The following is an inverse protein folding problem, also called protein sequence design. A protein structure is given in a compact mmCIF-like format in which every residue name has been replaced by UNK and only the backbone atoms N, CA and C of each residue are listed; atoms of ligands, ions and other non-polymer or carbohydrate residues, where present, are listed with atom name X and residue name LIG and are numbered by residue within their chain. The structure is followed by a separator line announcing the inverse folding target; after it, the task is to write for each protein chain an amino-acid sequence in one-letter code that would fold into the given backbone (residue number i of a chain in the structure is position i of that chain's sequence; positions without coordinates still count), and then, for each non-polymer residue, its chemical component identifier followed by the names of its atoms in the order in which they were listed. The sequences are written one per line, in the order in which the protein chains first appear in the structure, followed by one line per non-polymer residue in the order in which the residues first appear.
data_IF_018118477768
#
_entry.id   IF_018118477768
#
_cell.length_a   1.000
_cell.length_b   1.000
_cell.length_c   1.000
_cell.angle_alpha   90.00
_cell.angle_beta   90.00
_cell.angle_gamma   90.00
#
_symmetry.space_group_name_H-M   'P 1'
#
loop_
_entity.id
_entity.type
_entity.pdbx_description
1 polymer ?
#
# COMPACT_ATOMS: atom_id res chain seq x y z
N UNK A 1 42.51 -26.11 -16.39
CA UNK A 1 43.10 -25.02 -16.17
C UNK A 1 42.46 -24.45 -14.84
N UNK A 2 43.30 -24.17 -13.60
CA UNK A 2 43.56 -24.17 -11.88
C UNK A 2 42.93 -22.56 -12.03
N UNK A 3 41.85 -22.14 -11.74
CA UNK A 3 41.45 -21.10 -11.52
C UNK A 3 42.30 -20.49 -9.99
N UNK A 4 43.27 -19.21 -9.97
CA UNK A 4 43.83 -19.27 -8.99
C UNK A 4 43.07 -18.76 -8.12
N UNK A 5 43.53 -18.98 -6.96
CA UNK A 5 43.24 -19.13 -5.29
C UNK A 5 42.32 -17.72 -4.98
N UNK A 6 43.27 -16.89 -5.61
CA UNK A 6 42.86 -15.03 -5.41
C UNK A 6 41.38 -14.91 -5.85
N UNK A 7 41.50 -15.02 -7.56
CA UNK A 7 40.44 -14.97 -8.19
C UNK A 7 39.36 -15.78 -7.48
N UNK A 8 39.36 -16.56 -7.41
CA UNK A 8 38.21 -17.47 -6.40
C UNK A 8 37.75 -16.74 -5.61
N UNK A 9 38.89 -15.94 -4.58
CA UNK A 9 38.28 -15.60 -3.26
C UNK A 9 37.22 -13.60 -3.63
N UNK A 10 38.33 -13.98 -4.79
CA UNK A 10 37.37 -12.21 -5.17
C UNK A 10 35.79 -12.10 -6.17
N UNK A 11 35.71 -13.66 -6.52
CA UNK A 11 34.70 -13.78 -6.99
C UNK A 11 33.55 -14.29 -5.82
N UNK A 12 34.26 -14.70 -5.16
CA UNK A 12 32.97 -15.33 -3.60
C UNK A 12 32.97 -13.74 -2.82
N UNK A 13 34.03 -12.67 -2.90
CA UNK A 13 33.50 -11.83 -1.98
C UNK A 13 32.25 -10.90 -2.79
N UNK A 14 32.35 -10.63 -3.98
CA UNK A 14 31.55 -10.06 -5.24
C UNK A 14 30.13 -10.63 -5.04
N UNK A 15 30.21 -12.17 -4.72
CA UNK A 15 28.67 -12.41 -4.57
C UNK A 15 28.05 -12.78 -3.37
N UNK A 16 29.04 -12.60 -2.49
CA UNK A 16 28.56 -12.70 -1.16
C UNK A 16 28.12 -11.19 -0.50
N UNK A 17 28.69 -9.86 -1.62
CA UNK A 17 28.28 -8.93 -1.45
C UNK A 17 26.73 -8.41 -2.11
N UNK A 18 26.35 -9.31 -3.26
CA UNK A 18 24.97 -9.28 -3.81
C UNK A 18 24.47 -10.18 -2.74
N UNK A 19 25.11 -11.10 -2.26
CA UNK A 19 23.90 -11.46 -1.05
C UNK A 19 22.83 -10.69 -0.05
N UNK A 20 24.05 -9.68 0.67
CA UNK A 20 24.17 -9.46 1.89
C UNK A 20 23.22 -7.98 1.46
N UNK A 21 23.29 -7.40 -0.15
CA UNK A 21 23.00 -6.58 -0.21
C UNK A 21 21.54 -6.59 -1.24
N UNK A 22 20.89 -7.29 -0.58
CA UNK A 22 19.29 -7.05 -0.48
C UNK A 22 18.78 -5.33 -0.62
N UNK A 23 18.81 -4.89 -1.64
CA UNK A 23 18.94 -3.71 -2.90
C UNK A 23 17.45 -3.37 -2.40
N UNK A 24 16.86 -2.70 -0.72
CA UNK A 24 16.16 -1.84 -0.42
C UNK A 24 16.60 -0.81 -0.94
N UNK A 25 16.18 -0.45 -1.70
CA UNK A 25 15.78 0.78 -2.48
C UNK A 25 14.42 1.10 -2.18
N UNK A 26 14.34 1.81 -0.68
CA UNK A 26 13.30 2.69 -0.51
C UNK A 26 12.98 3.59 -1.37
N UNK A 27 12.54 3.65 -2.25
CA UNK A 27 11.90 4.95 -3.14
C UNK A 27 11.23 5.74 -2.39
N UNK A 28 11.80 6.74 -1.90
CA UNK A 28 11.18 7.79 -1.54
C UNK A 28 10.10 8.69 -2.21
N UNK A 29 8.97 7.91 -2.76
CA UNK A 29 7.68 8.36 -3.49
C UNK A 29 7.08 7.95 -2.01
N UNK A 30 6.54 9.74 -1.87
CA UNK A 30 5.83 9.71 -0.53
C UNK A 30 4.36 9.00 -1.00
N UNK A 31 4.04 8.05 0.30
CA UNK A 31 2.77 7.34 -0.19
C UNK A 31 1.61 8.19 -0.71
N UNK A 32 1.04 7.74 -1.84
CA UNK A 32 0.21 7.87 -2.80
C UNK A 32 -1.12 8.15 -1.41
N UNK A 33 -1.72 8.94 -1.57
CA UNK A 33 -3.26 9.51 -1.31
C UNK A 33 -3.77 9.53 -2.03
N UNK A 34 -5.15 8.71 -1.62
CA UNK A 34 -6.20 8.42 -2.26
C UNK A 34 -7.66 8.87 -1.74
N UNK A 35 -8.56 9.59 -2.50
CA UNK A 35 -9.88 10.11 -2.18
C UNK A 35 -10.98 9.27 -2.32
N UNK A 36 -11.69 8.57 -0.97
CA UNK A 36 -13.13 7.94 -1.09
C UNK A 36 -14.12 8.76 -1.00
N UNK A 37 -15.04 8.68 -2.23
CA UNK A 37 -15.95 9.51 -2.52
C UNK A 37 -17.75 8.91 -2.32
N UNK A 38 -18.36 9.33 -1.92
CA UNK A 38 -19.92 8.78 -1.65
C UNK A 38 -20.28 8.82 -3.66
N UNK A 39 -21.26 8.32 -3.34
CA UNK A 39 -22.35 8.33 -4.65
C UNK A 39 -22.51 9.24 -5.14
N UNK A 40 -22.06 10.80 -4.57
CA UNK A 40 -21.80 11.70 -5.14
C UNK A 40 -21.08 12.70 -5.28
N UNK A 41 -20.02 11.65 -5.71
CA UNK A 41 -18.38 12.12 -5.34
C UNK A 41 -17.97 13.15 -4.28
N UNK A 42 -18.94 13.14 -3.18
CA UNK A 42 -18.24 13.80 -1.95
C UNK A 42 -17.15 13.28 -1.28
N UNK A 43 -15.88 13.83 -1.16
CA UNK A 43 -14.79 13.11 -0.53
C UNK A 43 -15.34 12.94 1.00
N UNK A 44 -15.55 11.60 1.60
CA UNK A 44 -15.62 11.14 2.40
C UNK A 44 -14.66 10.91 3.32
N UNK A 45 -13.81 9.84 3.29
CA UNK A 45 -12.52 9.46 3.27
C UNK A 45 -11.09 9.97 2.52
N UNK A 46 -10.06 9.22 3.35
CA UNK A 46 -8.62 9.73 2.44
C UNK A 46 -8.49 8.31 2.64
N UNK A 47 -7.71 7.61 2.10
CA UNK A 47 -6.83 6.13 1.83
C UNK A 47 -5.30 6.76 1.70
N UNK A 48 -4.84 5.94 2.81
CA UNK A 48 -3.49 5.92 2.82
C UNK A 48 -2.39 4.79 2.91
N UNK A 49 -1.59 4.17 2.24
CA UNK A 49 -0.96 2.96 2.79
C UNK A 49 -2.32 1.69 3.30
N UNK A 50 -2.19 1.09 4.08
CA UNK A 50 -3.27 0.04 4.72
C UNK A 50 -4.60 0.51 5.66
N UNK A 51 -4.77 1.96 5.96
CA UNK A 51 -5.60 2.91 6.62
C UNK A 51 -6.80 3.88 6.02
N UNK A 52 -7.29 3.74 6.40
CA UNK A 52 -8.73 5.27 5.83
C UNK A 52 -8.79 5.51 6.95
N UNK A 53 -9.14 7.01 6.84
CA UNK A 53 -9.16 7.98 7.40
C UNK A 53 -10.30 8.78 7.38
N UNK A 54 -11.13 9.36 8.36
CA UNK A 54 -11.89 10.32 7.96
C UNK A 54 -11.06 11.58 7.30
N UNK A 55 -12.06 12.96 7.31
CA UNK A 55 -11.24 14.27 6.78
C UNK A 55 -10.52 14.90 7.67
N UNK A 56 -10.80 14.42 8.93
CA UNK A 56 -9.65 14.98 10.25
C UNK A 56 -8.80 13.93 10.51
N UNK A 57 -8.53 13.45 9.94
CA UNK A 57 -7.20 12.53 10.18
C UNK A 57 -7.33 11.31 11.13
N UNK A 58 -8.88 11.05 11.17
CA UNK A 58 -9.02 9.75 12.77
C UNK A 58 -9.11 8.55 11.68
N UNK A 59 -8.45 7.81 12.37
CA UNK A 59 -8.84 6.00 11.22
C UNK A 59 -10.01 6.05 12.16
N UNK A 60 -10.25 5.61 10.46
CA UNK A 60 -11.71 4.69 10.53
C UNK A 60 -11.50 3.25 10.01
N UNK A 61 -10.66 3.15 9.06
CA UNK A 61 -10.60 1.47 9.35
C UNK A 61 -9.32 1.19 8.73
N UNK A 62 -8.87 -0.06 8.81
CA UNK A 62 -7.67 -0.71 8.61
C UNK A 62 -8.03 -1.66 7.11
N UNK A 63 -7.23 -1.64 6.32
CA UNK A 63 -6.69 -2.38 5.35
C UNK A 63 -6.04 -3.60 5.05
N UNK A 64 -6.78 -4.75 4.86
CA UNK A 64 -5.89 -6.37 4.01
C UNK A 64 -6.65 -6.98 3.76
N UNK A 65 -6.07 -7.82 2.65
CA UNK A 65 -6.71 -8.42 1.56
C UNK A 65 -7.47 -7.78 0.80
N UNK A 66 -7.58 -6.95 0.20
CA UNK A 66 -8.57 -6.10 -0.06
C UNK A 66 -9.56 -5.65 0.75
N UNK A 67 -9.81 -5.85 1.48
CA UNK A 67 -10.71 -6.08 2.84
C UNK A 67 -11.15 -4.48 3.66
N UNK A 68 -11.98 -4.21 4.03
CA UNK A 68 -12.01 -3.12 4.95
C UNK A 68 -12.16 -3.82 6.73
N UNK A 69 -12.10 -3.19 7.32
CA UNK A 69 -11.81 -3.40 8.88
C UNK A 69 -12.35 -2.43 9.62
N UNK A 70 -13.41 -2.49 10.68
CA UNK A 70 -12.90 -1.53 11.53
C UNK A 70 -12.09 -1.59 13.15
N UNK A 71 -12.11 -0.51 13.59
CA UNK A 71 -11.28 -0.40 14.83
C UNK A 71 -10.81 -1.53 15.67
N UNK A 72 -11.85 -2.60 15.38
CA UNK A 72 -11.94 -3.79 16.18
C UNK A 72 -11.62 -5.04 15.49
N UNK A 73 -11.24 -4.86 14.34
CA UNK A 73 -10.98 -5.53 13.11
C UNK A 73 -12.40 -6.25 12.49
N UNK A 74 -13.75 -5.91 13.12
CA UNK A 74 -14.53 -6.56 11.88
C UNK A 74 -14.57 -5.88 10.59
N UNK A 75 -14.66 -6.98 9.29
CA UNK A 75 -14.92 -6.82 8.57
C UNK A 75 -16.32 -6.15 8.10
N UNK A 76 -15.87 -4.82 7.55
CA UNK A 76 -17.19 -3.94 7.22
C UNK A 76 -17.66 -3.55 5.36
N UNK A 77 -16.36 -4.02 4.80
CA UNK A 77 -16.43 -3.95 3.35
C UNK A 77 -15.43 -4.31 2.47
N UNK A 78 -15.66 -4.87 1.20
CA UNK A 78 -14.44 -5.27 0.32
C UNK A 78 -14.04 -4.10 -0.49
N UNK A 79 -12.69 -3.96 -1.27
CA UNK A 79 -12.56 -2.70 -2.17
C UNK A 79 -12.21 -4.05 -3.24
N UNK A 80 -12.81 -3.61 -4.56
CA UNK A 80 -12.63 -4.38 -5.97
C UNK A 80 -12.51 -2.86 -7.06
N UNK A 81 -10.88 -3.13 -7.71
CA UNK A 81 -10.19 -1.92 -7.76
C UNK A 81 -10.42 -0.61 -7.66
N UNK A 82 -11.48 0.49 -8.03
CA UNK A 82 -11.74 1.93 -7.47
C UNK A 82 -13.08 1.87 -6.92
N UNK A 83 -13.52 1.04 -6.63
CA UNK A 83 -14.75 0.77 -5.94
C UNK A 83 -14.61 -0.06 -4.72
N UNK A 84 -15.36 0.24 -3.53
CA UNK A 84 -15.70 -0.38 -2.14
C UNK A 84 -17.31 -0.77 -2.09
N UNK A 85 -17.57 -1.70 -1.73
CA UNK A 85 -18.34 -2.71 -1.57
C UNK A 85 -19.21 -2.96 -0.19
N UNK A 86 -19.90 -2.87 0.17
CA UNK A 86 -20.69 -3.39 1.41
C UNK A 86 -20.40 -5.40 1.05
N UNK A 87 -21.29 -5.75 2.76
CA UNK A 87 -21.02 -6.99 2.28
C UNK A 87 -21.81 -7.62 1.70
N UNK A 88 -22.84 -7.29 1.11
CA UNK A 88 -24.00 -7.66 0.16
C UNK A 88 -23.84 -7.23 -1.67
N UNK A 89 -22.21 -6.39 -1.59
CA UNK A 89 -21.65 -6.26 -2.73
C UNK A 89 -22.89 -4.86 -3.03
N UNK A 90 -23.19 -4.39 -2.64
CA UNK A 90 -23.63 -3.30 -2.83
C UNK A 90 -22.62 -1.99 -3.10
N UNK A 91 -22.62 -1.09 -3.89
CA UNK A 91 -21.57 0.31 -4.48
C UNK A 91 -21.82 0.76 -2.89
N UNK A 92 -20.61 1.71 -2.31
CA UNK A 92 -20.85 2.71 -1.26
C UNK A 92 -19.98 3.41 -1.76
N UNK A 93 -18.76 3.30 -2.02
CA UNK A 93 -17.83 4.28 -2.40
C UNK A 93 -16.86 3.92 -3.66
N UNK A 94 -16.54 5.15 -4.33
CA UNK A 94 -15.40 5.37 -5.19
C UNK A 94 -14.08 5.71 -4.72
N UNK A 95 -12.63 5.02 -5.15
CA UNK A 95 -11.60 5.27 -4.96
C UNK A 95 -11.14 6.36 -5.95
N UNK A 96 -10.89 7.39 -5.87
CA UNK A 96 -9.48 8.31 -6.59
C UNK A 96 -8.40 8.98 -6.24
N UNK A 97 -7.08 8.48 -6.98
CA UNK A 97 -5.65 9.46 -6.60
C UNK A 97 -6.45 10.89 -6.33
N UNK A 98 -6.17 11.65 -4.76
CA UNK A 98 -6.17 12.69 -4.28
C UNK A 98 -5.42 13.49 -4.52
N UNK A 99 -5.56 14.75 -4.91
CA UNK A 99 -4.15 15.99 -5.08
C UNK A 99 -4.98 16.86 -4.09
N UNK A 100 -4.34 17.27 -2.51
CA UNK A 100 -4.70 18.34 -1.65
C UNK A 100 -4.51 19.84 -2.93
N UNK A 101 -5.62 20.52 -2.71
CA UNK A 101 -5.39 22.06 -3.23
C UNK A 101 -3.89 22.29 -2.57
N UNK A 102 -3.35 23.58 -3.72
CA UNK A 102 -2.14 23.68 -3.11
C UNK A 102 -2.89 25.46 -2.32
#
# INVERSE_FOLDING_TARGET
MKIPRILMSFLLAILLTFLCSGFMVDTASGEKLYGVYDGNWSLTYYMQGDAVYDTQWGLQYHIRDNTLYDKNWQRRYFIEGAAIYNENRYLQYRIKEYTPPE
#
